data_IF_543364702732
#
_entry.id   IF_543364702732
#
_cell.length_a   1.000
_cell.length_b   1.000
_cell.length_c   1.000
_cell.angle_alpha   90.00
_cell.angle_beta   90.00
_cell.angle_gamma   90.00
#
_symmetry.space_group_name_H-M   'P 1'
#
loop_
_entity.id
_entity.type
_entity.pdbx_description
1 polymer ?
#
# COMPACT_ATOMS: atom_id res chain seq x y z
N UNK A 1 -13.31 -9.83 25.16
CA UNK A 1 -12.01 -9.38 24.12
C UNK A 1 -11.74 -10.26 23.51
N UNK A 2 -11.61 -9.73 21.64
CA UNK A 2 -11.59 -10.26 20.84
C UNK A 2 -9.72 -9.45 20.57
N UNK A 3 -8.86 -10.36 20.56
CA UNK A 3 -7.31 -10.79 20.02
C UNK A 3 -7.48 -10.44 18.30
N UNK A 4 -7.46 -9.51 18.04
CA UNK A 4 -7.71 -9.34 16.40
C UNK A 4 -6.15 -10.03 16.20
N UNK A 5 -6.42 -11.30 15.56
CA UNK A 5 -4.53 -11.26 14.74
C UNK A 5 -4.86 -10.69 13.22
N UNK A 6 -4.59 -9.35 13.48
CA UNK A 6 -4.29 -8.23 12.67
C UNK A 6 -3.09 -8.87 12.26
N UNK A 7 -2.61 -9.85 11.31
CA UNK A 7 -1.60 -10.19 10.81
C UNK A 7 -0.82 -9.23 9.93
N UNK A 8 0.54 -9.10 10.06
CA UNK A 8 1.28 -8.05 9.04
C UNK A 8 0.93 -8.23 7.14
N UNK A 9 0.23 -7.46 6.89
CA UNK A 9 -0.04 -7.38 5.36
C UNK A 9 1.30 -7.42 4.80
N UNK A 10 2.03 -8.59 3.62
CA UNK A 10 2.87 -8.20 3.27
C UNK A 10 2.22 -7.99 1.32
N UNK A 11 2.79 -7.10 0.66
CA UNK A 11 2.55 -6.90 -0.51
C UNK A 11 3.66 -6.70 -1.55
N UNK A 12 3.96 -7.75 -2.86
CA UNK A 12 5.23 -7.44 -3.25
C UNK A 12 4.92 -7.05 -4.72
N UNK A 13 5.68 -6.30 -5.50
CA UNK A 13 5.71 -5.56 -6.71
C UNK A 13 5.81 -6.36 -7.74
N UNK A 14 5.96 -7.60 -7.75
CA UNK A 14 5.44 -8.23 -8.86
C UNK A 14 3.90 -8.78 -8.97
N UNK A 15 3.56 -9.15 -7.88
CA UNK A 15 2.43 -9.11 -7.38
C UNK A 15 1.52 -8.00 -8.03
N UNK A 16 1.74 -6.95 -7.33
CA UNK A 16 0.87 -5.27 -8.24
C UNK A 16 1.30 -4.91 -9.24
N UNK A 17 2.52 -5.55 -10.04
CA UNK A 17 2.67 -5.29 -11.45
C UNK A 17 1.91 -6.48 -12.20
N UNK A 18 1.74 -7.67 -11.82
CA UNK A 18 0.87 -8.57 -12.89
C UNK A 18 -0.90 -7.96 -12.28
N UNK A 19 -1.58 -7.20 -11.43
CA UNK A 19 -2.73 -7.19 -10.84
C UNK A 19 -3.13 -5.94 -11.80
N UNK A 20 -1.99 -5.22 -11.91
CA UNK A 20 -2.48 -3.49 -12.69
C UNK A 20 -2.38 -3.74 -14.00
N UNK A 21 -1.40 -4.99 -14.41
CA UNK A 21 -0.70 -4.89 -15.72
C UNK A 21 0.07 -4.07 -16.17
N UNK A 22 1.25 -3.27 -15.29
CA UNK A 22 2.03 -3.07 -15.80
C UNK A 22 3.39 -3.13 -15.16
N UNK A 23 4.51 -2.56 -16.01
CA UNK A 23 5.47 -2.78 -15.78
C UNK A 23 6.14 -3.26 -14.11
N UNK A 24 7.08 -4.21 -13.68
CA UNK A 24 7.75 -4.36 -12.69
C UNK A 24 8.46 -3.27 -12.09
N UNK A 25 8.78 -2.36 -13.27
CA UNK A 25 9.18 -0.77 -12.72
C UNK A 25 8.08 0.07 -12.51
N UNK A 26 6.82 0.18 -13.10
CA UNK A 26 6.15 0.79 -12.99
C UNK A 26 5.43 0.74 -11.92
N UNK A 27 5.10 -0.48 -10.96
CA UNK A 27 5.10 -1.21 -10.08
C UNK A 27 5.99 -0.24 -8.63
N UNK A 28 7.06 -0.80 -9.40
CA UNK A 28 7.91 -0.23 -8.28
C UNK A 28 7.84 1.07 -7.77
N UNK A 29 7.38 2.26 -8.79
CA UNK A 29 7.30 3.77 -8.65
C UNK A 29 6.13 3.95 -7.93
N UNK A 30 4.98 3.06 -7.95
CA UNK A 30 4.16 3.83 -7.59
C UNK A 30 3.90 3.13 -6.20
N UNK A 31 4.77 1.70 -5.91
CA UNK A 31 5.17 1.47 -3.82
C UNK A 31 5.69 2.60 -3.40
N UNK A 32 6.62 2.83 -3.87
CA UNK A 32 7.74 4.24 -3.55
C UNK A 32 6.65 5.01 -2.85
N UNK A 33 5.65 5.56 -4.24
CA UNK A 33 4.29 6.72 -3.92
C UNK A 33 3.75 6.26 -2.91
N UNK A 34 3.22 5.12 -3.07
CA UNK A 34 2.31 4.65 -1.55
C UNK A 34 3.45 4.63 -0.31
N UNK A 35 4.20 4.15 -0.26
CA UNK A 35 5.16 4.67 0.94
C UNK A 35 5.55 5.98 1.32
N UNK A 36 6.04 6.87 0.63
CA UNK A 36 5.41 8.10 0.84
C UNK A 36 4.66 8.81 1.36
N UNK A 37 3.48 8.37 1.19
CA UNK A 37 2.18 8.52 1.80
C UNK A 37 1.36 7.83 2.57
N UNK A 38 2.42 6.80 3.36
CA UNK A 38 2.18 6.60 4.21
C UNK A 38 1.54 5.42 4.96
N UNK A 39 1.06 4.52 3.10
CA UNK A 39 -0.19 3.60 3.08
C UNK A 39 1.06 2.10 3.43
N UNK A 40 2.37 2.23 3.23
CA UNK A 40 2.99 1.14 3.15
C UNK A 40 4.52 1.48 3.47
N UNK A 41 5.11 0.27 4.32
CA UNK A 41 6.92 0.76 4.20
C UNK A 41 7.52 -0.39 3.76
N UNK A 42 8.67 0.28 3.38
CA UNK A 42 9.40 -0.53 2.56
C UNK A 42 10.01 -1.76 3.37
N UNK A 43 9.94 -3.18 3.31
CA UNK A 43 10.47 -4.31 4.57
C UNK A 43 11.57 -4.76 3.80
N UNK A 44 11.87 -4.91 2.22
CA UNK A 44 12.91 -5.56 1.48
C UNK A 44 13.07 -5.28 0.08
N UNK A 45 13.87 -5.58 -0.78
CA UNK A 45 13.67 -5.38 -1.96
C UNK A 45 12.12 -6.29 -2.29
N UNK A 46 11.59 -5.56 -3.54
CA UNK A 46 10.41 -5.41 -4.10
C UNK A 46 9.06 -6.21 -2.64
N UNK A 47 9.51 -5.83 -1.69
CA UNK A 47 8.12 -6.11 -0.83
C UNK A 47 7.99 -5.00 0.38
N UNK A 48 6.28 -4.72 0.28
CA UNK A 48 6.52 -3.59 1.30
C UNK A 48 5.49 -4.34 2.17
N UNK A 49 4.76 -3.65 3.57
CA UNK A 49 4.09 -3.98 4.47
C UNK A 49 3.42 -3.03 4.43
N UNK A 50 2.02 -3.47 4.52
CA UNK A 50 0.71 -2.26 4.17
C UNK A 50 0.86 -1.94 5.62
N UNK A 51 0.65 -0.52 6.20
CA UNK A 51 0.37 -0.03 7.69
C UNK A 51 -1.09 -0.12 7.55
N UNK A 52 -1.43 -0.97 8.47
CA UNK A 52 -2.92 -0.62 8.98
C UNK A 52 -2.78 1.05 10.07
N UNK A 53 -3.40 1.74 9.29
CA UNK A 53 -3.81 2.49 10.25
C UNK A 53 -5.41 2.24 10.73
N UNK A 54 -5.25 2.35 11.71
CA UNK A 54 -6.96 3.06 12.76
C UNK A 54 -7.35 3.28 11.55
N UNK A 55 -9.07 3.06 11.27
CA UNK A 55 -9.93 3.94 10.22
C UNK A 55 -9.95 5.73 11.04
N UNK A 56 -8.59 6.30 11.00
CA UNK A 56 -8.10 7.95 11.06
C UNK A 56 -9.55 7.63 9.36
N UNK A 57 -10.24 8.11 9.15
CA UNK A 57 -11.33 8.98 8.03
C UNK A 57 -10.36 9.39 6.81
N UNK A 58 -10.64 8.73 6.05
CA UNK A 58 -10.30 8.98 5.08
C UNK A 58 -11.62 9.60 3.94
N UNK A 59 -11.98 10.23 4.64
CA UNK A 59 -13.29 11.74 4.46
C UNK A 59 -12.16 12.83 3.79
N UNK A 60 -12.15 12.81 2.45
CA UNK A 60 -11.66 13.81 1.90
C UNK A 60 -10.50 13.96 1.02
N UNK A 61 -10.41 13.09 0.17
CA UNK A 61 -9.47 13.71 -1.10
C UNK A 61 -10.16 13.56 -2.40
N UNK A 62 -11.22 12.89 -2.72
CA UNK A 62 -11.38 12.41 -3.72
C UNK A 62 -13.14 13.07 -4.55
N UNK A 63 -13.08 14.15 -2.99
CA UNK A 63 -14.29 15.22 -3.84
C UNK A 63 -14.06 16.48 -3.63
N UNK A 64 -12.64 16.88 -4.64
CA UNK A 64 -12.98 18.43 -4.70
C UNK A 64 -11.85 18.45 -5.93
N UNK A 65 -12.43 17.91 -7.00
CA UNK A 65 -11.84 18.69 -8.39
C UNK A 65 -13.55 19.23 -9.11
N UNK A 66 -13.84 20.77 -9.05
CA UNK A 66 -14.30 21.30 -9.93
C UNK A 66 -14.87 20.53 -11.20
#
# INVERSE_FOLDING_TARGET
>A
MKLRERGKKFVRVHEIAYELGVSPRTAGKIMVSLARLGYVVKWSEGVYMVLEDEPCRADNVFEKTV
#
